data_IF_105319641445
#
_entry.id   IF_105319641445
#
_cell.length_a   1.000
_cell.length_b   1.000
_cell.length_c   1.000
_cell.angle_alpha   90.00
_cell.angle_beta   90.00
_cell.angle_gamma   90.00
#
_symmetry.space_group_name_H-M   'P 1'
#
loop_
_entity.id
_entity.type
_entity.pdbx_description
1 polymer ?
#
# COMPACT_ATOMS: atom_id res chain seq x y z
N UNK A 1 -2.71 -14.30 18.00
CA UNK A 1 -1.42 -15.02 17.02
C UNK A 1 -0.78 -13.60 17.17
N UNK A 2 0.71 -13.65 17.07
CA UNK A 2 1.54 -12.52 17.68
C UNK A 2 1.42 -11.32 16.67
N UNK A 3 1.96 -10.39 17.28
CA UNK A 3 1.80 -9.14 16.90
C UNK A 3 2.80 -9.08 15.81
N UNK A 4 2.69 -8.05 14.13
CA UNK A 4 3.52 -8.38 13.31
C UNK A 4 4.43 -7.04 13.31
N UNK A 5 5.40 -6.78 12.72
CA UNK A 5 6.26 -5.90 12.29
C UNK A 5 5.75 -5.76 10.84
N UNK A 6 6.15 -4.70 10.31
CA UNK A 6 6.04 -3.90 8.69
C UNK A 6 6.38 -3.05 8.40
N UNK A 7 6.77 -2.91 7.30
CA UNK A 7 7.16 -1.77 6.21
C UNK A 7 6.25 -0.87 6.03
N UNK A 8 6.38 0.27 5.88
CA UNK A 8 4.73 0.93 4.89
C UNK A 8 5.92 2.16 4.39
N UNK A 9 5.19 2.51 3.14
CA UNK A 9 5.37 3.05 2.34
C UNK A 9 4.28 4.32 2.28
N UNK A 10 4.56 5.04 1.60
CA UNK A 10 3.38 6.11 1.27
C UNK A 10 3.07 6.68 2.28
N UNK A 11 3.36 6.93 3.79
CA UNK A 11 2.99 7.58 4.97
C UNK A 11 2.65 8.91 4.96
N UNK A 12 3.28 9.76 3.73
CA UNK A 12 3.06 11.14 3.65
C UNK A 12 2.10 11.02 2.66
N UNK A 13 1.24 10.04 1.99
CA UNK A 13 0.26 10.44 1.24
C UNK A 13 -1.18 9.96 1.65
N UNK A 14 -2.20 9.80 1.06
CA UNK A 14 -3.52 9.92 1.75
C UNK A 14 -3.63 8.61 2.27
N UNK A 15 -3.51 7.67 1.01
CA UNK A 15 -3.99 6.05 1.76
C UNK A 15 -2.42 5.68 2.61
N UNK A 16 -1.59 5.75 2.81
CA UNK A 16 -0.53 5.64 3.50
C UNK A 16 -0.42 5.81 5.00
N UNK A 17 -1.10 7.27 5.03
CA UNK A 17 -1.00 8.02 6.22
C UNK A 17 -2.16 7.38 6.90
N UNK A 18 -3.66 6.70 6.47
CA UNK A 18 -4.64 6.72 6.84
C UNK A 18 -4.35 4.83 7.35
N UNK A 19 -3.61 4.27 6.30
CA UNK A 19 -3.47 2.61 6.38
C UNK A 19 -2.51 2.98 8.07
N UNK A 20 -1.58 4.12 8.33
CA UNK A 20 -0.89 4.18 8.93
C UNK A 20 -1.12 4.55 10.59
N UNK A 21 -2.32 5.19 10.38
CA UNK A 21 -2.85 5.35 11.68
C UNK A 21 -3.53 4.06 12.35
N UNK A 22 -4.45 3.67 11.56
CA UNK A 22 -4.72 2.25 11.86
C UNK A 22 -4.23 1.30 12.42
N UNK A 23 -2.82 1.51 11.89
CA UNK A 23 -1.42 0.10 12.23
C UNK A 23 -0.96 0.67 13.63
N UNK A 24 -0.98 1.94 14.11
CA UNK A 24 -0.53 2.57 15.16
C UNK A 24 -1.35 2.07 16.14
N UNK A 25 -2.72 2.06 16.01
CA UNK A 25 -3.66 1.73 17.19
C UNK A 25 -3.90 0.09 16.83
N UNK A 26 -3.41 -0.50 16.09
CA UNK A 26 -3.82 -1.70 16.00
C UNK A 26 -2.81 -3.08 16.87
N UNK A 27 -3.85 -3.81 17.80
CA UNK A 27 -3.01 -4.63 18.85
C UNK A 27 -2.06 -5.30 17.97
N UNK A 28 -1.94 -5.76 17.02
CA UNK A 28 -1.65 -7.20 15.86
C UNK A 28 -0.78 -6.61 15.22
N UNK A 29 -0.43 -5.32 15.23
CA UNK A 29 0.59 -4.79 15.19
C UNK A 29 2.39 -4.03 16.15
N UNK A 30 3.60 -4.61 16.34
CA UNK A 30 4.20 -4.09 17.22
C UNK A 30 4.60 -3.32 16.41
N UNK A 31 5.55 -3.10 15.68
CA UNK A 31 6.24 -2.52 14.84
C UNK A 31 6.13 -1.47 13.45
N UNK A 32 6.30 -0.73 13.00
CA UNK A 32 5.89 0.05 12.06
C UNK A 32 7.54 1.10 11.60
N UNK A 33 8.09 0.27 10.55
CA UNK A 33 9.17 1.35 9.74
C UNK A 33 8.57 1.67 8.52
N UNK A 34 8.06 3.18 8.94
CA UNK A 34 8.27 4.14 7.75
C UNK A 34 8.93 4.26 6.78
N UNK A 35 8.74 3.90 5.47
CA UNK A 35 10.16 4.10 4.25
C UNK A 35 9.55 5.01 3.44
N UNK A 36 10.15 6.82 3.71
CA UNK A 36 9.66 7.70 3.22
C UNK A 36 10.74 8.60 2.66
N UNK A 37 9.98 10.26 1.50
CA UNK A 37 11.19 10.64 1.05
C UNK A 37 10.90 11.71 2.16
N UNK A 38 10.75 11.69 2.98
CA UNK A 38 10.05 13.13 4.28
C UNK A 38 9.41 12.21 5.36
N UNK A 39 9.80 13.04 6.16
CA UNK A 39 9.62 12.52 7.72
C UNK A 39 7.96 12.06 7.30
N UNK A 40 6.93 11.43 8.13
CA UNK A 40 5.51 11.66 8.15
C UNK A 40 4.72 12.39 9.07
N UNK A 41 5.74 12.79 9.88
CA UNK A 41 5.14 14.12 10.82
C UNK A 41 4.35 13.53 12.39
N UNK A 42 4.30 12.23 12.40
CA UNK A 42 3.35 11.57 13.23
C UNK A 42 4.85 11.06 14.31
N UNK A 43 4.32 10.87 15.95
CA UNK A 43 5.22 10.02 16.93
C UNK A 43 4.68 9.08 17.77
N UNK A 44 5.38 8.10 17.42
CA UNK A 44 4.64 6.67 18.31
C UNK A 44 5.55 5.64 18.86
N UNK A 45 5.49 5.16 19.74
CA UNK A 45 6.38 4.36 20.50
C UNK A 45 6.13 2.73 19.33
N UNK A 46 5.88 2.67 18.51
CA UNK A 46 5.49 1.54 17.22
C UNK A 46 6.31 2.01 16.44
N UNK A 47 6.48 3.60 15.65
CA UNK A 47 6.88 4.20 14.44
C UNK A 47 8.35 4.29 14.58
N UNK A 48 9.23 3.74 13.81
CA UNK A 48 10.15 4.27 12.97
C UNK A 48 9.96 4.70 11.80
N UNK A 49 10.95 6.08 11.72
CA UNK A 49 11.10 6.40 10.39
C UNK A 49 12.62 6.16 9.57
N UNK A 50 13.00 5.66 8.59
CA UNK A 50 13.85 5.45 7.55
C UNK A 50 13.67 6.51 6.03
N UNK A 51 14.24 7.41 6.67
CA UNK A 51 14.38 8.27 5.27
C UNK A 51 15.06 8.03 4.12
N UNK A 52 14.32 7.92 3.11
CA UNK A 52 15.51 7.74 1.72
C UNK A 52 15.32 8.95 0.26
N UNK A 53 16.23 9.06 0.19
CA UNK A 53 16.33 10.14 -0.58
C UNK A 53 15.35 9.82 -2.46
N UNK A 54 15.54 8.54 -2.72
CA UNK A 54 15.09 7.92 -3.70
C UNK A 54 15.12 6.52 -2.95
N UNK A 55 14.07 5.75 -3.80
CA UNK A 55 13.88 4.48 -3.86
C UNK A 55 14.68 3.51 -4.39
N UNK A 56 14.85 3.29 -5.40
CA UNK A 56 15.89 2.85 -6.92
C UNK A 56 17.36 3.02 -5.79
N UNK A 57 17.47 3.69 -5.19
CA UNK A 57 19.07 4.12 -4.57
C UNK A 57 19.28 2.90 -3.52
N UNK A 58 18.14 2.09 -2.78
CA UNK A 58 18.06 1.47 -1.74
C UNK A 58 19.08 0.20 -1.82
N UNK A 59 20.26 -0.13 -1.24
CA UNK A 59 21.02 -1.30 -1.96
C UNK A 59 20.27 -2.68 -1.33
N UNK A 60 19.99 -3.58 -1.99
CA UNK A 60 19.81 -4.66 -1.95
C UNK A 60 19.72 -5.54 -0.60
N UNK A 61 20.65 -5.02 0.14
CA UNK A 61 21.18 -5.64 1.20
C UNK A 61 21.46 -4.48 2.61
N UNK A 62 20.68 -3.64 2.29
CA UNK A 62 20.19 -3.23 3.27
C UNK A 62 19.34 -3.52 4.55
N UNK A 63 19.96 -3.55 5.82
CA UNK A 63 19.76 -4.35 6.64
C UNK A 63 18.64 -3.65 7.43
N UNK A 64 19.04 -2.39 7.27
CA UNK A 64 17.60 -1.24 7.54
C UNK A 64 16.10 -1.94 7.70
N UNK A 65 15.83 -3.09 6.80
CA UNK A 65 14.99 -3.44 5.87
C UNK A 65 14.55 -4.74 6.81
N UNK A 66 15.40 -5.34 7.13
CA UNK A 66 15.29 -6.51 7.84
C UNK A 66 14.56 -6.79 8.79
N UNK A 67 13.83 -8.23 8.82
CA UNK A 67 13.00 -8.32 10.37
C UNK A 67 11.65 -8.16 10.21
N UNK A 68 10.96 -7.68 9.18
CA UNK A 68 9.77 -7.56 9.14
C UNK A 68 9.06 -8.66 8.15
N UNK A 69 7.71 -9.15 9.05
CA UNK A 69 6.77 -9.71 8.81
C UNK A 69 6.04 -9.41 7.20
N UNK A 70 5.70 -8.23 7.20
CA UNK A 70 5.10 -7.80 5.83
C UNK A 70 5.41 -6.49 5.37
N UNK A 71 5.37 -6.07 4.08
CA UNK A 71 5.34 -4.85 3.63
C UNK A 71 4.09 -4.25 2.65
N UNK A 72 3.93 -3.29 3.68
CA UNK A 72 2.58 -2.42 2.94
C UNK A 72 3.10 -1.16 2.05
N UNK A 73 3.09 -1.69 1.15
CA UNK A 73 3.49 -0.39 -0.40
C UNK A 73 2.20 0.49 -0.77
N UNK A 74 1.94 1.41 0.00
CA UNK A 74 1.14 2.64 -0.30
C UNK A 74 1.73 3.78 -1.01
N UNK A 75 2.76 3.65 -1.38
CA UNK A 75 3.63 4.69 -2.23
C UNK A 75 3.05 4.71 -3.47
N UNK A 76 2.85 5.48 -4.26
CA UNK A 76 2.40 6.18 -5.42
C UNK A 76 1.63 7.61 -5.64
N UNK A 77 1.56 7.61 -7.39
CA UNK A 77 1.78 9.23 -7.25
C UNK A 77 -0.03 9.00 -8.78
N UNK A 78 -0.34 10.49 -8.82
CA UNK A 78 -1.17 10.40 -10.02
C UNK A 78 -0.69 10.44 -11.56
N UNK A 79 -1.05 10.10 -12.47
CA UNK A 79 -0.57 9.77 -13.46
C UNK A 79 -0.89 10.88 -14.82
N UNK A 80 -1.58 11.98 -13.81
CA UNK A 80 -2.37 12.55 -14.32
C UNK A 80 -0.80 14.00 -14.98
N UNK A 81 -1.00 14.17 -16.47
CA UNK A 81 0.45 14.91 -16.62
C UNK A 81 1.33 14.29 -17.44
N UNK A 82 1.21 12.78 -16.97
CA UNK A 82 2.85 12.14 -17.31
C UNK A 82 2.66 11.30 -18.32
N UNK A 83 3.80 11.20 -18.92
CA UNK A 83 4.02 10.09 -20.15
C UNK A 83 4.12 8.50 -19.47
N UNK A 84 3.59 7.64 -20.55
CA UNK A 84 3.68 6.30 -20.19
C UNK A 84 4.93 5.76 -19.73
N UNK A 85 6.21 6.36 -19.96
CA UNK A 85 7.90 5.99 -19.52
C UNK A 85 7.64 6.91 -17.99
N UNK A 86 7.54 8.11 -17.94
CA UNK A 86 7.78 8.62 -16.42
C UNK A 86 6.40 7.66 -15.78
N UNK A 87 5.60 7.67 -16.31
CA UNK A 87 4.79 6.68 -15.06
C UNK A 87 5.71 5.06 -14.61
N UNK A 88 6.14 4.77 -15.63
CA UNK A 88 6.49 3.59 -15.54
C UNK A 88 7.59 3.35 -14.52
N UNK A 89 8.41 4.29 -14.71
CA UNK A 89 9.79 4.50 -13.71
C UNK A 89 9.59 4.35 -12.23
N UNK A 90 8.47 5.31 -12.33
CA UNK A 90 7.79 5.44 -10.44
C UNK A 90 6.52 4.66 -9.85
N UNK A 91 6.09 4.16 -10.90
CA UNK A 91 4.83 3.11 -10.48
C UNK A 91 5.50 1.41 -10.62
N UNK A 92 6.44 1.36 -11.60
CA UNK A 92 6.48 -0.21 -11.86
C UNK A 92 8.11 -0.32 -11.37
N UNK A 93 9.23 0.56 -11.89
CA UNK A 93 10.63 0.22 -11.61
C UNK A 93 10.51 0.34 -9.73
N UNK A 94 10.07 1.30 -9.53
CA UNK A 94 10.64 1.86 -7.95
C UNK A 94 9.77 0.51 -7.07
N UNK A 95 8.11 0.20 -7.86
CA UNK A 95 7.93 -0.72 -6.81
C UNK A 95 8.53 -2.31 -6.79
N UNK A 96 9.46 -2.60 -7.72
CA UNK A 96 9.44 -3.78 -8.18
C UNK A 96 11.08 -3.94 -7.59
N UNK A 97 11.71 -2.71 -7.60
CA UNK A 97 13.12 -2.30 -6.49
C UNK A 97 13.00 -2.78 -5.94
N UNK A 98 12.13 -2.20 -4.86
CA UNK A 98 11.79 -2.11 -3.16
C UNK A 98 11.05 -3.41 -2.78
N UNK A 99 10.44 -4.15 -3.74
CA UNK A 99 9.68 -5.79 -3.55
C UNK A 99 11.35 -5.94 -3.45
N UNK A 100 11.69 -6.48 -4.22
CA UNK A 100 13.20 -7.58 -4.48
C UNK A 100 13.99 -7.24 -3.13
N UNK A 101 14.24 -5.95 -2.87
CA UNK A 101 14.92 -5.83 -1.54
C UNK A 101 14.49 -6.23 -0.27
N UNK A 102 13.27 -5.91 0.07
CA UNK A 102 12.83 -6.43 0.85
C UNK A 102 12.24 -7.91 1.02
N UNK A 103 12.30 -8.96 -0.36
CA UNK A 103 12.24 -10.26 0.23
C UNK A 103 13.64 -10.87 0.14
N UNK A 104 14.58 -9.65 -0.66
CA UNK A 104 16.19 -10.46 -0.10
C UNK A 104 15.59 -10.28 1.11
N UNK A 105 15.77 -9.21 2.20
CA UNK A 105 15.92 -8.99 3.19
C UNK A 105 15.19 -10.02 4.50
N UNK A 106 14.11 -10.29 3.51
CA UNK A 106 13.13 -11.18 4.50
C UNK A 106 12.47 -12.14 3.60
N UNK A 107 12.95 -13.19 3.45
CA UNK A 107 12.63 -13.97 2.43
C UNK A 107 11.31 -14.80 2.70
N UNK A 108 10.53 -14.55 4.14
CA UNK A 108 9.26 -15.00 4.19
C UNK A 108 8.46 -13.68 4.36
N UNK A 109 8.77 -12.80 4.06
CA UNK A 109 7.93 -11.58 3.65
C UNK A 109 6.48 -11.61 3.11
N UNK A 110 5.44 -10.77 3.34
CA UNK A 110 4.00 -11.11 2.54
C UNK A 110 4.05 -9.40 2.48
N UNK A 111 3.77 -10.01 0.63
CA UNK A 111 3.92 -8.04 0.45
C UNK A 111 2.08 -7.90 -0.51
N UNK A 112 1.91 -6.20 0.31
CA UNK A 112 0.90 -5.90 0.10
C UNK A 112 0.73 -4.78 -0.82
N UNK A 113 0.27 -4.56 -1.32
CA UNK A 113 0.21 -3.52 -2.70
C UNK A 113 -0.81 -2.86 -2.75
N UNK A 114 -0.84 -1.43 -3.06
CA UNK A 114 -2.62 -0.54 -3.31
C UNK A 114 -2.27 0.13 -4.61
N UNK A 115 -2.42 -0.57 -5.77
CA UNK A 115 -2.81 -0.47 -6.83
C UNK A 115 -4.46 0.40 -7.37
N UNK A 116 -5.80 -0.23 -7.46
CA UNK A 116 -6.49 0.54 -7.27
C UNK A 116 -7.97 0.02 -7.87
N UNK A 117 -8.87 0.53 -7.89
CA UNK A 117 -10.04 0.15 -8.73
C UNK A 117 -9.93 0.17 -10.09
N UNK A 118 -10.38 -0.67 -11.28
CA UNK A 118 -9.85 -0.28 -12.54
C UNK A 118 -8.35 -0.88 -13.03
N UNK A 119 -7.69 -1.05 -12.28
CA UNK A 119 -6.50 -1.48 -12.59
C UNK A 119 -6.47 -2.78 -13.90
N UNK A 120 -6.10 -2.88 -14.68
CA UNK A 120 -5.78 -3.48 -15.96
C UNK A 120 -4.75 -5.45 -16.24
N UNK A 121 -4.95 -5.62 -15.24
CA UNK A 121 -4.42 -7.27 -15.27
C UNK A 121 -3.60 -7.53 -17.02
N UNK A 122 -5.22 -7.53 -17.64
CA UNK A 122 -5.19 -8.31 -19.19
C UNK A 122 -3.63 -7.28 -19.74
N UNK A 123 -2.72 -5.87 -19.26
CA UNK A 123 -1.70 -5.10 -20.04
C UNK A 123 -2.38 -4.70 -21.42
N UNK A 124 -3.29 -4.80 -21.65
CA UNK A 124 -3.87 -4.67 -23.13
C UNK A 124 -5.09 -3.52 -23.34
N UNK A 125 -5.64 -2.86 -22.34
CA UNK A 125 -6.29 -1.92 -22.29
C UNK A 125 -5.90 -0.34 -22.53
N UNK A 126 -6.57 0.35 -22.89
CA UNK A 126 -6.79 1.88 -23.17
C UNK A 126 -6.19 2.97 -21.98
N UNK A 127 -5.58 2.50 -20.97
CA UNK A 127 -6.21 3.52 -19.95
C UNK A 127 -4.33 3.33 -19.36
N UNK A 128 -3.59 4.05 -19.88
CA UNK A 128 -1.88 3.92 -19.80
C UNK A 128 -1.73 3.47 -17.59
N UNK A 129 -2.15 3.95 -17.13
CA UNK A 129 -2.06 4.07 -15.45
C UNK A 129 -2.65 2.41 -14.96
N UNK A 130 -4.12 2.13 -15.48
CA UNK A 130 -4.38 0.64 -15.37
C UNK A 130 -3.58 -0.36 -15.84
N UNK A 131 -2.83 -0.76 -17.26
CA UNK A 131 -2.10 -0.69 -17.80
C UNK A 131 -0.50 -1.48 -16.63
N UNK A 132 0.17 -0.15 -16.88
CA UNK A 132 1.16 0.24 -16.18
C UNK A 132 1.08 -0.85 -14.29
N UNK A 133 -0.08 -0.32 -13.70
CA UNK A 133 -0.72 -1.18 -12.37
C UNK A 133 -0.52 -2.22 -12.55
N UNK A 134 -1.61 -2.98 -13.49
CA UNK A 134 -1.95 -4.16 -14.11
C UNK A 134 -0.47 -5.04 -14.33
N UNK A 135 0.98 -4.23 -14.72
CA UNK A 135 1.91 -5.32 -15.12
C UNK A 135 2.24 -4.88 -13.74
N UNK A 136 2.34 -4.51 -12.63
CA UNK A 136 3.26 -4.42 -11.53
C UNK A 136 2.67 -5.34 -10.66
N UNK A 137 0.97 -5.47 -10.49
CA UNK A 137 0.64 -6.40 -10.01
C UNK A 137 1.29 -8.07 -10.66
N UNK A 138 0.91 -8.17 -11.80
CA UNK A 138 1.55 -9.27 -12.71
C UNK A 138 2.92 -9.80 -12.36
N UNK A 139 3.94 -8.91 -11.79
CA UNK A 139 5.41 -8.99 -11.83
C UNK A 139 5.42 -9.07 -10.16
N UNK A 140 4.73 -8.68 -9.17
CA UNK A 140 4.79 -9.27 -7.54
C UNK A 140 4.27 -10.52 -7.76
N UNK A 141 3.04 -10.91 -8.18
CA UNK A 141 2.91 -12.34 -8.59
C UNK A 141 3.65 -13.17 -8.79
N UNK A 142 4.65 -13.10 -9.59
CA UNK A 142 5.55 -13.78 -9.81
C UNK A 142 6.59 -14.03 -9.20
N UNK A 143 7.19 -12.83 -8.19
CA UNK A 143 8.12 -13.32 -6.97
C UNK A 143 7.52 -14.20 -6.09
N UNK A 144 8.67 -14.65 -5.09
CA UNK A 144 8.39 -15.88 -3.88
C UNK A 144 8.46 -14.96 -2.92
N UNK A 145 7.38 -13.95 -2.68
CA UNK A 145 6.88 -13.94 -1.10
C UNK A 145 5.98 -15.09 -0.51
N UNK A 146 6.08 -15.14 0.54
CA UNK A 146 4.91 -15.64 1.01
C UNK A 146 3.31 -15.94 1.09
N UNK A 147 3.02 -14.36 0.54
CA UNK A 147 2.01 -14.07 -0.18
C UNK A 147 2.06 -12.46 -0.34
N UNK A 148 1.89 -12.20 -1.72
CA UNK A 148 1.94 -11.22 -2.13
C UNK A 148 0.01 -10.33 -2.83
N UNK A 149 -0.40 -9.78 -2.37
CA UNK A 149 -1.92 -9.25 -2.40
C UNK A 149 -1.73 -7.52 -2.93
N UNK A 150 -3.18 -7.72 -4.08
CA UNK A 150 -2.99 -6.66 -4.55
C UNK A 150 -4.02 -5.81 -4.23
N UNK A 151 -4.29 -5.21 -3.91
CA UNK A 151 -5.36 -3.80 -3.14
C UNK A 151 -5.66 -3.36 -4.62
N UNK A 152 -7.11 -3.22 -4.57
CA UNK A 152 -7.61 -2.28 -5.32
C UNK A 152 -9.16 -1.46 -4.60
N UNK A 153 -8.45 -0.76 -4.06
CA UNK A 153 -9.66 0.68 -3.61
C UNK A 153 -10.29 0.88 -4.49
N UNK A 154 -11.57 1.23 -4.51
CA UNK A 154 -12.32 2.04 -4.78
C UNK A 154 -12.39 3.48 -3.94
N UNK A 155 -13.29 3.96 -4.01
CA UNK A 155 -13.24 5.68 -2.87
C UNK A 155 -12.89 4.86 -1.93
N UNK A 156 -11.79 5.85 -1.36
CA UNK A 156 -11.62 5.67 0.18
C UNK A 156 -12.01 7.13 0.81
N UNK A 157 -12.57 6.57 2.29
CA UNK A 157 -13.13 7.99 3.21
C UNK A 157 -11.57 7.73 3.95
N UNK A 158 -11.33 9.33 4.12
CA UNK A 158 -10.23 9.42 5.11
C UNK A 158 -10.72 9.43 6.63
N UNK A 159 -9.87 8.99 7.57
CA UNK A 159 -9.94 9.12 8.44
C UNK A 159 -9.56 9.73 9.85
N UNK A 160 -10.17 10.13 10.71
CA UNK A 160 -10.01 11.48 12.10
C UNK A 160 -8.56 10.90 12.04
N UNK A 161 -7.91 12.60 12.01
CA UNK A 161 -6.51 12.64 12.38
C UNK A 161 -5.18 12.52 11.31
N UNK A 162 -6.28 12.35 9.52
CA UNK A 162 -5.15 12.68 8.80
C UNK A 162 -5.05 14.45 8.34
N UNK A 163 -3.77 14.29 8.09
CA UNK A 163 -3.26 15.84 7.62
C UNK A 163 -3.08 15.76 6.24
N UNK A 164 -2.86 14.69 5.49
CA UNK A 164 -2.80 14.52 3.80
C UNK A 164 -3.77 14.61 3.02
N UNK A 165 -5.04 15.05 3.57
CA UNK A 165 -6.35 14.74 2.80
C UNK A 165 -6.23 16.01 1.72
N UNK A 166 -6.29 15.67 0.83
CA UNK A 166 -6.21 17.08 -0.43
C UNK A 166 -7.62 17.90 -0.19
N UNK A 167 -7.83 18.75 0.13
CA UNK A 167 -9.18 20.11 0.31
C UNK A 167 -10.16 19.76 -1.15
N UNK A 168 -9.70 19.80 -2.00
CA UNK A 168 -11.17 19.24 -2.93
C UNK A 168 -11.68 17.78 -3.13
N UNK A 169 -11.02 17.16 -2.32
CA UNK A 169 -11.65 15.73 -2.34
C UNK A 169 -13.08 15.90 -0.71
N UNK A 170 -12.53 16.96 0.22
CA UNK A 170 -13.92 17.03 0.96
C UNK A 170 -15.42 17.13 0.56
N UNK A 171 -15.61 17.67 -0.58
CA UNK A 171 -17.10 17.79 -0.90
C UNK A 171 -16.98 16.12 -1.39
N UNK A 172 -16.59 15.54 -1.77
CA UNK A 172 -16.92 13.90 -2.27
C UNK A 172 -16.86 12.89 -1.30
N UNK A 173 -16.45 13.17 -0.05
CA UNK A 173 -15.56 12.46 1.13
C UNK A 173 -17.17 11.96 1.85
N UNK A 174 -18.01 13.22 1.88
CA UNK A 174 -19.56 12.90 2.52
C UNK A 174 -20.58 12.72 1.61
N UNK A 175 -20.34 12.60 0.19
CA UNK A 175 -21.56 12.35 -0.60
C UNK A 175 -21.28 10.59 -1.52
N UNK A 176 -20.32 10.96 -1.76
CA UNK A 176 -19.95 8.90 -2.34
C UNK A 176 -20.30 8.15 -1.22
N UNK A 177 -19.92 8.20 -0.30
CA UNK A 177 -20.21 6.93 0.71
C UNK A 177 -21.61 6.15 0.61
N UNK A 178 -22.62 7.74 0.86
CA UNK A 178 -24.00 7.58 0.86
C UNK A 178 -24.87 6.92 -0.15
N UNK A 179 -24.26 7.24 -1.28
CA UNK A 179 -24.32 6.96 -2.95
C UNK A 179 -24.10 5.74 -3.52
N UNK A 180 -22.97 5.34 -2.95
CA UNK A 180 -22.06 3.79 -3.53
C UNK A 180 -21.50 3.51 -2.21
N UNK A 181 -21.86 2.96 -1.59
CA UNK A 181 -21.25 2.34 -0.20
C UNK A 181 -20.50 1.01 -0.38
N UNK A 182 -21.32 0.63 -1.22
CA UNK A 182 -20.78 -1.09 -2.60
C UNK A 182 -19.18 -0.47 -2.87
N UNK A 183 -19.44 0.54 -3.12
CA UNK A 183 -17.63 1.20 -4.14
C UNK A 183 -17.11 1.77 -3.30
N UNK A 184 -17.03 2.30 -2.02
CA UNK A 184 -16.49 2.72 -0.92
C UNK A 184 -16.06 2.06 0.03
N UNK A 185 -14.75 2.57 0.52
CA UNK A 185 -14.27 1.73 1.86
C UNK A 185 -13.55 2.75 3.12
N UNK A 186 -13.31 3.01 3.92
CA UNK A 186 -12.56 3.60 4.99
C UNK A 186 -10.91 3.30 4.89
N UNK A 187 -10.30 4.01 5.30
CA UNK A 187 -8.75 3.41 5.10
C UNK A 187 -8.41 3.13 6.58
N UNK A 188 -9.64 2.86 7.22
CA UNK A 188 -9.32 1.77 8.82
C UNK A 188 -9.45 0.60 8.11
N UNK A 189 -10.80 0.18 7.25
CA UNK A 189 -11.20 -0.91 6.56
C UNK A 189 -9.79 -1.37 5.32
N UNK A 190 -8.82 -0.87 4.95
CA UNK A 190 -7.73 -0.94 3.84
C UNK A 190 -6.51 -1.54 4.85
N UNK A 191 -6.24 -0.34 6.13
CA UNK A 191 -5.10 -1.29 6.97
C UNK A 191 -5.72 -2.31 7.39
N UNK A 192 -7.06 -2.52 8.58
CA UNK A 192 -7.16 -4.13 8.85
C UNK A 192 -7.49 -5.27 7.92
N UNK A 193 -7.62 -4.66 6.28
CA UNK A 193 -7.40 -5.57 5.67
C UNK A 193 -6.38 -6.20 5.13
N UNK A 194 -5.25 -5.34 5.27
CA UNK A 194 -3.80 -5.52 5.06
C UNK A 194 -3.28 -6.07 6.08
N UNK A 195 -3.38 -6.10 7.26
CA UNK A 195 -2.95 -7.02 8.50
C UNK A 195 -3.62 -8.01 8.74
N UNK A 196 -4.82 -8.26 8.32
CA UNK A 196 -5.54 -9.36 8.50
C UNK A 196 -4.89 -10.31 7.10
N UNK A 197 -4.85 -9.72 5.41
CA UNK A 197 -4.73 -10.43 4.86
C UNK A 197 -3.24 -11.37 5.06
N UNK A 198 -2.37 -10.38 5.93
CA UNK A 198 -0.78 -10.91 6.42
C UNK A 198 -0.68 -11.78 7.05
N UNK A 199 -1.35 -11.96 8.53
CA UNK A 199 -1.59 -12.81 9.37
C UNK A 199 -2.23 -13.75 9.08
N UNK A 200 -3.48 -13.93 8.48
CA UNK A 200 -4.74 -15.13 7.88
C UNK A 200 -4.65 -15.62 6.34
N UNK A 201 -3.64 -14.97 5.92
CA UNK A 201 -3.54 -15.03 4.02
C UNK A 201 -5.09 -14.65 3.89
N UNK A 202 -5.06 -14.89 2.27
CA UNK A 202 -6.30 -15.08 1.70
C UNK A 202 -6.42 -15.69 0.42
N UNK A 203 -7.69 -16.35 0.29
CA UNK A 203 -7.62 -17.51 -0.97
C UNK A 203 -7.12 -16.75 -2.76
N UNK A 204 -7.54 -15.39 -2.78
CA UNK A 204 -6.89 -14.57 -3.83
C UNK A 204 -5.88 -13.61 -3.65
N UNK A 205 -5.05 -13.56 -4.82
CA UNK A 205 -3.92 -12.03 -4.67
C UNK A 205 -4.08 -10.90 -5.17
N UNK A 206 -5.72 -10.83 -5.63
CA UNK A 206 -6.53 -10.02 -6.34
C UNK A 206 -7.58 -9.54 -5.34
N UNK A 207 -7.34 -8.39 -4.85
CA UNK A 207 -8.77 -8.31 -4.02
C UNK A 207 -9.28 -6.96 -3.95
N UNK A 208 -10.69 -7.15 -4.38
CA UNK A 208 -11.79 -6.00 -4.81
C UNK A 208 -12.30 -5.97 -3.47
N UNK A 209 -13.01 -4.33 -3.81
CA UNK A 209 -13.65 -3.68 -2.56
C UNK A 209 -14.07 -4.68 -1.90
N UNK A 210 -15.03 -5.17 -2.27
CA UNK A 210 -15.57 -6.42 -1.35
C UNK A 210 -14.74 -7.49 -0.29
N UNK A 211 -13.74 -7.93 -1.39
CA UNK A 211 -12.43 -8.85 -0.05
C UNK A 211 -12.08 -7.91 0.67
N UNK A 212 -11.84 -6.86 0.23
CA UNK A 212 -11.09 -6.09 1.43
C UNK A 212 -11.79 -5.64 2.52
N UNK A 213 -13.17 -5.50 2.40
CA UNK A 213 -14.40 -5.43 3.08
C UNK A 213 -14.40 -6.65 4.05
N UNK A 214 -14.62 -7.92 3.38
CA UNK A 214 -14.60 -9.37 3.91
C UNK A 214 -13.47 -9.36 4.82
N UNK A 215 -12.23 -9.03 4.51
CA UNK A 215 -10.61 -8.66 5.43
C UNK A 215 -11.25 -7.73 6.68
N UNK A 216 -11.48 -6.77 6.25
CA UNK A 216 -11.66 -6.06 7.80
C UNK A 216 -12.64 -6.53 8.69
N UNK A 217 -12.82 -7.49 8.62
CA UNK A 217 -14.17 -7.79 9.78
C UNK A 217 -12.81 -8.82 10.90
#
# INVERSE_FOLDING_TARGET
>A
MNPIKIILTGATGMVGEGVLLECLENPNVSEILSVSRKPSGKTHPKLKEYLVPDFLSIDINDENLKGYDACFFCAGISSVGMSEEEYTGITYDTTLHFAETVLHQNPEIVFNYVSGAGTDSSESGKLMWAKVKGRTENALKKMNFKGAYNFRPGFMKPVDGQLNVKWFFKPFIWIFPVFLPTKSLTLHEVGRAMINATQKGYPTSTLEIRDIKNLAI
#
